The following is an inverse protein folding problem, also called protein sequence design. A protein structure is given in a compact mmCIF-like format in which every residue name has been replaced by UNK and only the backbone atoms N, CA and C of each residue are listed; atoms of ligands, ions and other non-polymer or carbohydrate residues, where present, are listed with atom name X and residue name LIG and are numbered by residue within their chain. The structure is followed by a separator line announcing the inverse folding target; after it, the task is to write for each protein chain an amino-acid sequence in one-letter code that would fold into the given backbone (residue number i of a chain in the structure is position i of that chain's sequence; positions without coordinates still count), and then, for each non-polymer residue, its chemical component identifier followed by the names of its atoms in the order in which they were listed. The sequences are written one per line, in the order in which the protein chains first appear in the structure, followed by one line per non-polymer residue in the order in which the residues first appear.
data_IF_062436082643
#
_entry.id   IF_062436082643
#
_cell.length_a   1.000
_cell.length_b   1.000
_cell.length_c   1.000
_cell.angle_alpha   90.00
_cell.angle_beta   90.00
_cell.angle_gamma   90.00
#
_symmetry.space_group_name_H-M   'P 1'
#
loop_
_entity.id
_entity.type
_entity.pdbx_description
1 polymer ?
#
# COMPACT_ATOMS: atom_id res chain seq x y z
N UNK A 1 -7.53 5.87 -11.62
CA UNK A 1 -6.52 6.64 -11.00
C UNK A 1 -6.85 8.35 -10.07
N UNK A 2 -6.67 8.65 -9.33
CA UNK A 2 -6.89 9.79 -8.70
C UNK A 2 -6.89 11.35 -9.75
N UNK A 3 -5.95 10.97 -10.63
CA UNK A 3 -5.76 12.21 -11.54
C UNK A 3 -6.98 12.65 -12.74
N UNK A 4 -7.91 11.25 -12.65
CA UNK A 4 -9.40 11.48 -13.75
C UNK A 4 -10.32 12.71 -12.58
N UNK A 5 -9.79 12.91 -11.73
CA UNK A 5 -10.63 13.47 -10.61
C UNK A 5 -10.42 14.93 -10.46
N UNK A 6 -11.06 16.15 -10.34
CA UNK A 6 -10.63 17.33 -9.94
C UNK A 6 -9.71 17.34 -8.82
N UNK A 7 -8.52 18.52 -8.29
CA UNK A 7 -8.70 18.56 -7.05
C UNK A 7 -9.97 18.59 -5.96
N UNK A 8 -10.69 19.67 -6.25
CA UNK A 8 -12.16 20.25 -5.77
C UNK A 8 -13.19 18.83 -5.55
N UNK A 9 -12.84 18.09 -6.50
CA UNK A 9 -13.79 16.75 -6.59
C UNK A 9 -13.46 15.34 -5.46
N UNK A 10 -11.77 15.05 -5.60
CA UNK A 10 -11.29 14.29 -4.84
C UNK A 10 -11.69 14.97 -3.39
N UNK A 11 -11.76 16.47 -2.78
CA UNK A 11 -11.77 17.12 -1.46
C UNK A 11 -13.53 16.81 -1.30
N UNK A 12 -14.35 17.09 -1.93
CA UNK A 12 -15.34 16.39 -2.04
C UNK A 12 -15.68 15.24 -0.92
N UNK A 13 -14.99 14.12 -1.88
CA UNK A 13 -15.16 12.49 -1.83
C UNK A 13 -14.55 12.20 -0.19
N UNK A 14 -13.57 12.86 0.11
CA UNK A 14 -12.90 12.89 0.70
C UNK A 14 -13.52 13.01 2.44
N UNK A 15 -13.62 14.18 2.36
CA UNK A 15 -14.84 15.12 3.20
C UNK A 15 -16.08 14.06 3.44
N UNK A 16 -17.04 13.74 2.09
CA UNK A 16 -18.07 13.15 2.30
C UNK A 16 -17.52 11.56 3.31
N UNK A 17 -17.14 11.03 2.84
CA UNK A 17 -16.23 9.71 3.14
C UNK A 17 -16.01 9.88 4.81
N UNK A 18 -15.53 11.03 5.43
CA UNK A 18 -15.04 11.43 6.40
C UNK A 18 -16.37 11.93 7.37
N UNK A 19 -17.36 12.39 6.80
CA UNK A 19 -18.79 12.83 7.26
C UNK A 19 -19.37 11.26 7.61
N UNK A 20 -19.25 10.19 7.38
CA UNK A 20 -19.77 8.78 7.11
C UNK A 20 -19.34 8.21 8.32
N UNK A 21 -18.15 7.94 7.58
CA UNK A 21 -16.87 7.29 9.16
C UNK A 21 -15.96 8.08 9.42
N UNK A 22 -16.40 8.77 10.14
CA UNK A 22 -14.77 9.48 10.82
C UNK A 22 -13.05 8.59 11.38
N UNK A 23 -13.46 7.71 11.42
CA UNK A 23 -12.59 7.16 11.55
C UNK A 23 -12.53 6.48 11.01
N UNK A 24 -12.32 6.06 9.54
CA UNK A 24 -11.56 5.25 8.60
C UNK A 24 -10.89 6.37 8.13
N UNK A 25 -9.56 5.42 7.69
CA UNK A 25 -8.67 6.19 7.04
C UNK A 25 -9.10 6.03 5.81
N UNK A 26 -8.28 7.01 4.86
CA UNK A 26 -8.55 7.45 3.20
C UNK A 26 -6.84 7.33 2.25
N UNK A 27 -7.27 6.46 1.69
CA UNK A 27 -5.68 6.56 0.70
C UNK A 27 -6.29 6.88 -0.55
N UNK A 28 -5.97 8.14 -1.13
CA UNK A 28 -5.75 8.31 -2.33
C UNK A 28 -4.62 7.58 -3.20
N UNK A 29 -4.50 6.68 -4.03
CA UNK A 29 -3.75 6.24 -4.43
C UNK A 29 -2.43 6.81 -5.18
N UNK A 30 -1.65 6.81 -4.62
CA UNK A 30 -0.40 8.26 -5.16
C UNK A 30 0.74 7.26 -5.98
N UNK A 31 0.48 6.01 -5.82
CA UNK A 31 1.51 5.40 -7.40
C UNK A 31 3.33 5.80 -6.94
N UNK A 32 3.07 6.58 -5.86
CA UNK A 32 4.61 7.37 -5.82
C UNK A 32 5.45 6.14 -5.06
N UNK A 33 7.20 6.27 -6.17
CA UNK A 33 7.90 5.27 -5.93
C UNK A 33 8.29 4.79 -4.55
N UNK A 34 9.52 5.09 -4.34
CA UNK A 34 10.08 5.10 -2.74
C UNK A 34 9.83 6.29 -1.92
N UNK A 35 8.20 7.08 -2.34
CA UNK A 35 7.85 7.90 -1.23
C UNK A 35 8.81 9.55 -1.36
N UNK A 36 9.80 9.70 -2.30
CA UNK A 36 10.16 10.86 -2.92
C UNK A 36 9.81 12.18 -2.73
N UNK A 37 8.78 12.69 -3.55
CA UNK A 37 7.93 13.71 -3.92
C UNK A 37 5.97 13.20 -4.09
N UNK A 38 5.64 14.24 -3.04
CA UNK A 38 4.14 13.76 -2.93
C UNK A 38 3.45 15.04 -3.67
N UNK A 39 2.82 14.40 -5.02
CA UNK A 39 2.28 14.97 -5.86
C UNK A 39 0.91 15.00 -5.65
N UNK A 40 0.55 16.78 -4.48
CA UNK A 40 -0.58 17.42 -4.39
C UNK A 40 -1.76 16.97 -5.29
N UNK A 41 -1.51 17.64 -6.63
CA UNK A 41 -2.33 17.84 -7.80
C UNK A 41 -2.82 16.57 -8.23
N UNK A 42 -2.11 15.29 -8.08
CA UNK A 42 -2.75 13.81 -8.51
C UNK A 42 -3.47 13.13 -7.38
N UNK A 43 -2.78 13.41 -5.61
CA UNK A 43 -3.60 12.89 -5.12
C UNK A 43 -4.04 13.25 -3.80
N UNK A 44 -4.05 14.26 -3.66
CA UNK A 44 -4.31 15.31 -2.73
C UNK A 44 -6.06 15.12 -2.20
N UNK A 45 -6.55 14.78 -1.38
CA UNK A 45 -6.60 14.56 0.25
C UNK A 45 -6.01 13.39 0.58
N UNK A 46 -5.62 12.52 0.92
CA UNK A 46 -5.03 11.43 1.71
C UNK A 46 -4.70 11.40 3.20
N UNK A 47 -4.75 10.31 4.03
CA UNK A 47 -4.14 10.25 5.14
C UNK A 47 -3.09 9.46 5.40
N UNK A 48 -2.76 8.52 4.30
CA UNK A 48 -1.30 7.20 3.86
C UNK A 48 -0.98 7.77 2.47
N UNK A 49 0.54 7.43 2.14
CA UNK A 49 0.91 7.23 0.95
C UNK A 49 1.07 5.68 0.36
N UNK A 50 0.54 5.43 -0.37
CA UNK A 50 0.74 4.33 -1.53
C UNK A 50 2.61 4.33 -1.79
N UNK A 51 3.28 3.24 -1.80
CA UNK A 51 4.22 2.55 -2.20
C UNK A 51 4.00 1.51 -3.19
N UNK A 52 3.08 1.68 -4.38
CA UNK A 52 2.77 0.68 -5.03
C UNK A 52 3.74 0.11 -5.66
N UNK A 53 3.88 -1.09 -5.38
CA UNK A 53 5.43 -2.24 -6.42
C UNK A 53 6.83 -1.61 -5.62
N UNK A 54 6.82 -0.69 -4.70
CA UNK A 54 8.22 -0.35 -4.25
C UNK A 54 8.19 -0.43 -2.57
N UNK A 55 9.53 -0.74 -2.33
CA UNK A 55 9.84 -0.51 -0.78
C UNK A 55 10.04 0.29 -0.37
N UNK A 56 10.31 0.78 0.83
CA UNK A 56 10.61 2.39 1.27
C UNK A 56 12.06 1.88 1.39
N UNK A 57 12.74 3.20 1.37
CA UNK A 57 14.20 3.71 1.06
C UNK A 57 14.90 3.21 2.48
N UNK A 58 16.15 2.39 2.17
CA UNK A 58 16.97 2.32 3.47
C UNK A 58 17.33 2.85 4.64
N UNK A 59 17.38 4.34 4.34
CA UNK A 59 17.71 5.63 5.52
C UNK A 59 16.07 5.51 6.00
N UNK A 60 15.06 4.95 5.80
CA UNK A 60 13.63 5.34 6.22
C UNK A 60 12.83 5.63 5.05
N UNK A 61 11.42 6.12 5.94
CA UNK A 61 10.61 6.69 5.29
C UNK A 61 9.94 8.24 6.09
N UNK A 62 10.08 9.16 5.47
CA UNK A 62 9.26 10.33 5.94
C UNK A 62 7.99 10.67 5.87
N UNK A 63 7.43 10.57 7.05
CA UNK A 63 6.07 10.93 7.59
C UNK A 63 5.75 11.98 7.91
N UNK A 64 6.05 13.16 8.42
CA UNK A 64 5.68 14.43 8.06
C UNK A 64 5.92 15.30 6.95
N UNK A 65 4.91 15.74 6.52
CA UNK A 65 4.89 16.66 4.95
C UNK A 65 4.42 18.07 5.53
N UNK A 66 4.52 19.07 4.45
CA UNK A 66 4.10 20.26 4.61
C UNK A 66 3.61 20.02 3.17
N UNK A 67 2.43 20.39 3.71
CA UNK A 67 1.03 20.74 2.19
C UNK A 67 0.35 22.22 2.54
N UNK A 68 -0.05 22.54 1.56
CA UNK A 68 -0.52 24.14 1.98
C UNK A 68 -0.25 24.79 2.73
N UNK A 69 1.08 24.70 3.64
CA UNK A 69 1.47 25.57 4.57
C UNK A 69 1.18 25.24 6.00
N UNK A 70 0.43 23.70 5.72
CA UNK A 70 0.38 22.99 7.22
C UNK A 70 0.72 21.64 6.94
N UNK A 71 1.58 21.09 8.43
CA UNK A 71 2.45 19.81 8.31
C UNK A 71 1.64 18.81 8.90
N UNK A 72 1.00 17.85 7.80
CA UNK A 72 0.85 16.88 7.65
C UNK A 72 1.51 15.38 8.17
N UNK A 73 1.15 14.69 9.43
CA UNK A 73 1.93 13.63 9.14
C UNK A 73 0.61 12.19 8.36
N UNK A 74 1.56 11.90 7.26
CA UNK A 74 1.51 10.80 6.15
C UNK A 74 2.38 9.66 6.55
N UNK A 75 1.61 8.44 7.27
CA UNK A 75 2.56 7.34 7.48
C UNK A 75 2.35 6.30 5.66
N UNK A 76 3.26 6.01 5.46
CA UNK A 76 3.39 4.91 4.37
C UNK A 76 3.02 3.40 4.20
N UNK A 77 2.07 3.04 3.71
CA UNK A 77 2.02 1.91 3.19
C UNK A 77 2.48 0.92 1.66
N UNK A 78 3.64 0.68 2.05
CA UNK A 78 3.83 -0.80 0.69
C UNK A 78 2.78 -1.65 0.51
N UNK A 79 2.57 -1.56 -1.13
CA UNK A 79 1.76 -2.13 -1.62
C UNK A 79 2.14 -3.39 -2.19
N UNK A 80 2.67 -4.49 -2.88
CA UNK A 80 3.01 -4.95 -3.51
C UNK A 80 1.93 -6.99 -3.82
N UNK A 81 1.89 -7.45 -4.74
CA UNK A 81 1.16 -8.59 -5.00
C UNK A 81 2.25 -10.11 -4.54
N UNK A 82 1.74 -10.82 -3.72
CA UNK A 82 2.74 -11.92 -3.44
C UNK A 82 3.26 -12.54 -4.58
N UNK A 83 2.19 -12.78 -5.89
CA UNK A 83 3.48 -13.20 -6.89
C UNK A 83 3.93 -11.93 -7.55
N UNK A 84 3.89 -11.58 -9.27
CA UNK A 84 3.86 -10.39 -10.07
C UNK A 84 2.65 -9.65 -10.74
N UNK A 85 1.36 -10.20 -10.49
CA UNK A 85 0.42 -9.89 -10.90
C UNK A 85 -0.66 -9.63 -9.71
N UNK A 86 -1.49 -8.37 -9.63
CA UNK A 86 -2.58 -8.17 -9.05
C UNK A 86 -3.63 -9.33 -8.85
N UNK A 87 -4.03 -9.61 -10.34
CA UNK A 87 -4.88 -10.72 -9.90
C UNK A 87 -4.05 -12.05 -10.70
N UNK A 88 -5.33 -12.77 -10.40
CA UNK A 88 -5.14 -14.01 -10.90
C UNK A 88 -4.28 -14.21 -12.42
N UNK A 89 -2.96 -15.17 -12.81
CA UNK A 89 -2.43 -15.33 -13.89
C UNK A 89 -2.11 -16.10 -13.92
N UNK A 90 -1.73 -17.32 -15.01
CA UNK A 90 -1.57 -18.65 -15.08
C UNK A 90 -0.14 -18.80 -14.83
N UNK A 91 0.35 -19.52 -13.97
CA UNK A 91 1.93 -19.70 -13.85
C UNK A 91 2.54 -18.52 -12.70
N UNK A 92 1.97 -17.73 -12.18
CA UNK A 92 2.17 -16.37 -11.36
C UNK A 92 2.45 -16.93 -9.61
N UNK A 93 2.91 -17.92 -9.33
CA UNK A 93 3.05 -18.19 -8.11
C UNK A 93 3.53 -17.07 -6.72
N UNK A 94 3.42 -17.73 -6.03
CA UNK A 94 4.09 -16.86 -4.62
C UNK A 94 5.32 -16.51 -4.90
N UNK A 95 6.21 -15.36 -4.55
CA UNK A 95 7.78 -14.95 -4.52
C UNK A 95 8.66 -15.93 -3.39
N UNK A 96 9.55 -16.40 -3.77
CA UNK A 96 10.59 -17.46 -2.69
C UNK A 96 10.32 -16.75 -1.38
N UNK A 97 9.78 -17.66 -0.63
CA UNK A 97 9.80 -17.36 0.61
C UNK A 97 10.99 -15.87 1.27
N UNK A 98 11.74 -16.25 0.97
CA UNK A 98 12.94 -15.13 1.46
C UNK A 98 12.68 -14.08 0.98
N UNK A 99 12.19 -13.53 -0.49
CA UNK A 99 11.49 -12.60 -0.86
C UNK A 99 10.36 -12.01 -0.15
N UNK A 100 9.52 -12.74 0.23
CA UNK A 100 8.15 -12.23 1.06
C UNK A 100 8.63 -11.85 2.53
N UNK A 101 10.22 -12.59 3.24
CA UNK A 101 10.34 -12.04 4.12
C UNK A 101 11.10 -10.77 4.36
N UNK A 102 11.91 -11.09 3.08
CA UNK A 102 12.79 -9.47 3.35
C UNK A 102 11.89 -8.44 3.08
N UNK A 103 10.33 -8.51 2.11
CA UNK A 103 9.76 -7.32 2.22
C UNK A 103 9.02 -7.07 3.35
N UNK A 104 8.93 -8.23 4.03
CA UNK A 104 8.27 -7.52 5.75
C UNK A 104 8.71 -6.79 6.53
N UNK A 105 10.53 -7.39 6.50
CA UNK A 105 11.04 -7.08 7.67
C UNK A 105 11.50 -5.42 7.01
N UNK A 106 12.00 -5.11 5.38
CA UNK A 106 12.01 -3.99 5.08
C UNK A 106 10.99 -2.86 5.55
N UNK A 107 10.03 -3.46 5.35
CA UNK A 107 8.59 -1.95 6.03
C UNK A 107 8.77 -1.67 6.86
N UNK A 108 8.62 -3.22 7.81
CA UNK A 108 8.97 -2.69 9.24
C UNK A 108 9.81 -2.08 9.82
N UNK A 109 11.42 -2.37 9.68
CA UNK A 109 12.38 -1.47 10.04
C UNK A 109 12.17 -0.50 9.51
N UNK A 110 11.68 0.13 8.43
CA UNK A 110 11.63 1.30 7.58
C UNK A 110 10.61 2.13 8.25
N UNK A 111 9.64 1.53 9.21
CA UNK A 111 8.30 2.24 9.68
C UNK A 111 7.65 2.18 8.33
N UNK A 112 6.74 1.43 7.57
CA UNK A 112 6.12 1.52 6.81
C UNK A 112 4.94 0.50 6.99
N UNK A 113 3.58 0.78 6.25
CA UNK A 113 2.84 -1.03 6.63
C UNK A 113 3.57 -1.32 5.33
N UNK A 114 2.50 -2.52 5.54
CA UNK A 114 3.19 -3.48 4.09
C UNK A 114 1.43 -4.52 4.19
N UNK A 115 0.79 -4.16 2.74
CA UNK A 115 -0.15 -4.67 2.16
C UNK A 115 0.32 -5.53 0.91
N UNK A 116 -0.27 -6.77 1.43
CA UNK A 116 0.51 -7.91 0.54
C UNK A 116 -0.71 -8.61 -0.19
N UNK A 117 -1.10 -8.59 -1.54
CA UNK A 117 -2.09 -8.75 -2.17
C UNK A 117 -1.77 -10.02 -2.49
N UNK A 118 -2.92 -11.12 -2.58
CA UNK A 118 -3.58 -12.10 -3.10
C UNK A 118 -4.37 -12.36 -3.92
N UNK A 119 -4.40 -12.54 -5.05
CA UNK A 119 -5.60 -12.63 -6.04
C UNK A 119 -6.46 -14.10 -5.78
N UNK A 120 -7.94 -13.86 -5.26
CA UNK A 120 -8.62 -14.86 -5.33
C UNK A 120 -8.90 -15.77 -7.01
N UNK A 121 -9.43 -17.05 -7.18
CA UNK A 121 -9.40 -17.27 -8.19
C UNK A 121 -10.91 -17.00 -8.54
N UNK A 122 -11.37 -17.37 -9.72
CA UNK A 122 -12.19 -17.46 -10.57
C UNK A 122 -13.87 -18.25 -9.81
N UNK A 123 -13.72 -18.81 -8.65
CA UNK A 123 -14.57 -18.87 -7.61
C UNK A 123 -14.67 -18.17 -6.60
N UNK A 124 -14.03 -17.18 -6.37
CA UNK A 124 -13.49 -16.36 -5.00
C UNK A 124 -12.76 -17.08 -4.17
N UNK A 125 -12.22 -18.02 -4.27
CA UNK A 125 -11.42 -18.44 -3.37
C UNK A 125 -9.38 -18.35 -3.23
N UNK A 126 -9.11 -17.81 -2.49
CA UNK A 126 -7.26 -17.63 -2.31
C UNK A 126 -7.25 -19.06 -2.48
N UNK A 127 -6.16 -19.48 -3.58
CA UNK A 127 -5.79 -20.86 -3.98
C UNK A 127 -4.85 -21.43 -2.91
N UNK A 128 -4.75 -22.53 -2.45
CA UNK A 128 -3.86 -23.29 -2.05
C UNK A 128 -2.69 -22.77 -1.73
N UNK A 129 -1.74 -22.74 -2.58
CA UNK A 129 -0.55 -22.56 -2.98
C UNK A 129 0.08 -20.95 -2.51
N UNK A 130 -1.11 -19.73 -2.44
CA UNK A 130 -0.68 -18.39 -1.88
C UNK A 130 -1.22 -18.93 -0.05
N UNK A 131 -2.07 -19.88 0.40
CA UNK A 131 -2.62 -19.96 1.56
C UNK A 131 -1.08 -20.28 2.26
N UNK A 132 -0.42 -21.62 1.45
CA UNK A 132 0.71 -21.99 2.14
C UNK A 132 1.77 -21.10 2.31
N UNK A 133 2.09 -20.32 1.28
CA UNK A 133 3.17 -19.25 1.24
C UNK A 133 3.07 -18.54 2.45
N UNK A 134 1.70 -17.84 2.75
CA UNK A 134 1.43 -16.93 3.59
C UNK A 134 1.63 -17.55 4.83
N UNK A 135 1.15 -18.59 5.31
CA UNK A 135 1.82 -19.66 6.30
C UNK A 135 3.00 -19.68 6.68
N UNK A 136 3.85 -20.22 5.75
CA UNK A 136 5.23 -20.27 5.61
C UNK A 136 5.65 -18.59 5.95
N UNK A 137 5.43 -17.68 5.49
CA UNK A 137 5.54 -15.98 5.94
C UNK A 137 5.22 -16.07 7.64
N UNK A 138 4.35 -16.49 8.04
CA UNK A 138 3.80 -16.44 9.34
C UNK A 138 4.58 -17.04 10.55
N UNK A 139 5.09 -18.38 10.13
CA UNK A 139 5.89 -19.01 11.02
C UNK A 139 7.57 -18.07 11.08
N UNK A 140 8.13 -17.80 9.85
CA UNK A 140 9.13 -17.27 9.66
C UNK A 140 9.41 -15.99 10.49
N UNK A 141 8.18 -15.40 10.41
CA UNK A 141 8.35 -13.71 10.89
C UNK A 141 7.64 -13.79 12.65
N UNK A 142 7.93 -15.04 13.11
CA UNK A 142 7.01 -15.41 14.40
C UNK A 142 6.04 -14.70 14.76
N UNK A 143 4.56 -15.32 13.93
CA UNK A 143 3.66 -14.89 14.45
C UNK A 143 2.68 -16.13 14.27
#
# INVERSE_FOLDING_TARGET
MPNLLGMGYRTFLYNRIAELQPDTVIMMNSGIGKGQQYNMEYSWPSDLIALERHMPKEDGYEKWRDINGKRHYLPGEACDPIGKNWFLVPDDGPRPDESLIHQYQDCRQRGVNLLLNVPPDTHGVIPDYHVSALMRLRKAIGR
#
